data_IF_275303587960
#
_entry.id   IF_275303587960
#
_cell.length_a   1.000
_cell.length_b   1.000
_cell.length_c   1.000
_cell.angle_alpha   90.00
_cell.angle_beta   90.00
_cell.angle_gamma   90.00
#
_symmetry.space_group_name_H-M   'P 1'
#
loop_
_entity.id
_entity.type
_entity.pdbx_description
1 polymer ?
#
# COMPACT_ATOMS: atom_id res chain seq x y z
N UNK A 1 -18.39 -5.76 51.83
CA UNK A 1 -18.05 -5.22 50.36
C UNK A 1 -19.24 -5.52 49.78
N UNK A 2 -19.87 -4.77 49.44
CA UNK A 2 -20.98 -4.89 48.33
C UNK A 2 -21.02 -4.75 46.37
N UNK A 3 -21.01 -5.73 45.98
CA UNK A 3 -20.53 -5.55 44.44
C UNK A 3 -22.20 -5.37 43.86
N UNK A 4 -22.45 -4.18 42.88
CA UNK A 4 -23.43 -4.55 42.41
C UNK A 4 -23.94 -4.92 41.00
N UNK A 5 -24.80 -5.75 41.03
CA UNK A 5 -24.94 -7.16 39.92
C UNK A 5 -25.11 -5.87 38.57
N UNK A 6 -24.31 -5.85 37.01
CA UNK A 6 -24.69 -5.44 36.14
C UNK A 6 -26.06 -5.52 35.58
N UNK A 7 -26.19 -4.52 34.77
CA UNK A 7 -28.34 -4.44 33.83
C UNK A 7 -27.68 -4.79 32.97
N UNK A 8 -28.28 -5.95 32.98
CA UNK A 8 -27.91 -7.24 31.65
C UNK A 8 -28.30 -6.23 29.96
N UNK A 9 -29.38 -5.15 30.04
CA UNK A 9 -29.45 -4.64 29.50
C UNK A 9 -28.49 -3.19 28.82
N UNK A 10 -27.82 -2.74 29.56
CA UNK A 10 -26.79 -1.67 29.81
C UNK A 10 -25.65 -2.68 28.93
N UNK A 11 -25.17 -3.80 29.46
CA UNK A 11 -24.38 -4.77 28.73
C UNK A 11 -24.73 -4.85 27.22
N UNK A 12 -25.90 -5.30 27.14
CA UNK A 12 -26.14 -5.03 25.12
C UNK A 12 -25.99 -4.16 24.54
N UNK A 13 -26.33 -2.92 24.96
CA UNK A 13 -26.11 -1.48 24.18
C UNK A 13 -24.45 -1.13 24.10
N UNK A 14 -23.96 -2.14 25.27
CA UNK A 14 -22.37 -1.74 25.35
C UNK A 14 -21.69 -2.74 24.34
N UNK A 15 -22.50 -3.50 23.78
CA UNK A 15 -21.70 -4.94 22.76
C UNK A 15 -21.88 -4.46 21.10
N UNK A 16 -23.58 -3.89 21.05
CA UNK A 16 -23.72 -2.87 20.31
C UNK A 16 -23.20 -1.77 19.52
N UNK A 17 -22.91 -0.82 20.42
CA UNK A 17 -22.01 0.13 20.43
C UNK A 17 -20.39 0.33 20.28
N UNK A 18 -19.89 -0.68 20.97
CA UNK A 18 -18.86 -0.82 21.50
C UNK A 18 -18.25 -1.82 20.60
N UNK A 19 -18.80 -2.77 19.91
CA UNK A 19 -18.25 -3.91 19.28
C UNK A 19 -17.82 -3.18 17.84
N UNK A 20 -18.59 -2.20 17.14
CA UNK A 20 -18.26 -1.78 15.94
C UNK A 20 -17.04 -0.47 15.78
N UNK A 21 -16.25 -0.98 17.17
CA UNK A 21 -15.08 0.33 16.96
C UNK A 21 -13.90 -0.29 16.06
N UNK A 22 -14.06 -1.69 15.81
CA UNK A 22 -12.98 -2.18 15.14
C UNK A 22 -12.69 -3.21 14.01
N UNK A 23 -13.79 -3.07 13.19
CA UNK A 23 -14.17 -3.78 12.43
C UNK A 23 -14.17 -3.60 11.04
N UNK A 24 -13.27 -2.79 10.88
CA UNK A 24 -13.30 -2.15 9.34
C UNK A 24 -11.62 -1.53 8.53
N UNK A 25 -10.69 -1.93 9.59
CA UNK A 25 -8.97 -2.05 9.20
C UNK A 25 -9.00 -2.68 7.97
N UNK A 26 -9.73 -3.47 7.05
CA UNK A 26 -9.28 -4.41 5.60
C UNK A 26 -8.99 -3.72 4.73
N UNK A 27 -7.84 -4.06 4.71
CA UNK A 27 -7.37 -3.38 3.27
C UNK A 27 -7.81 -3.99 1.90
N UNK A 28 -8.11 -3.15 1.06
CA UNK A 28 -9.03 -3.70 0.22
C UNK A 28 -8.20 -4.59 -0.78
N UNK A 29 -9.42 -5.79 -1.52
CA UNK A 29 -8.68 -6.63 -1.89
C UNK A 29 -8.29 -6.62 -3.23
N UNK A 30 -6.98 -6.93 -3.21
CA UNK A 30 -6.16 -6.70 -5.05
C UNK A 30 -6.82 -7.59 -5.62
N UNK A 31 -7.96 -7.46 -6.78
CA UNK A 31 -8.57 -7.50 -7.63
C UNK A 31 -8.22 -8.29 -9.35
N UNK A 32 -6.84 -7.34 -9.27
CA UNK A 32 -6.07 -7.80 -10.12
C UNK A 32 -4.34 -7.18 -9.80
N UNK A 33 -3.28 -8.21 -9.82
CA UNK A 33 -1.79 -7.87 -10.02
C UNK A 33 -1.36 -8.54 -11.13
N UNK A 34 -0.30 -7.66 -12.06
CA UNK A 34 0.32 -8.43 -12.67
C UNK A 34 1.66 -7.77 -13.08
N UNK A 35 2.70 -8.13 -12.66
CA UNK A 35 4.43 -7.91 -12.74
C UNK A 35 4.79 -8.33 -14.30
N UNK A 36 5.31 -7.40 -14.52
CA UNK A 36 5.95 -7.52 -16.31
C UNK A 36 7.54 -7.65 -16.17
N UNK A 37 7.70 -8.81 -15.56
CA UNK A 37 9.28 -9.27 -15.12
C UNK A 37 10.45 -8.86 -16.23
N UNK A 38 11.18 -7.96 -16.35
CA UNK A 38 12.13 -8.25 -17.30
C UNK A 38 13.34 -9.09 -16.76
N UNK A 39 14.21 -9.96 -17.49
CA UNK A 39 15.10 -10.79 -16.93
C UNK A 39 15.98 -9.93 -16.20
N UNK A 40 16.83 -8.66 -16.36
CA UNK A 40 17.50 -8.17 -15.95
C UNK A 40 16.66 -7.41 -14.20
N UNK A 41 17.71 -7.25 -12.81
CA UNK A 41 17.39 -7.12 -11.73
C UNK A 41 17.05 -5.34 -12.08
N UNK A 42 15.68 -4.59 -11.45
CA UNK A 42 15.81 -3.53 -11.36
C UNK A 42 16.55 -3.35 -9.89
N UNK A 43 17.48 -1.89 -9.25
CA UNK A 43 17.82 -2.10 -8.44
C UNK A 43 17.09 -0.74 -8.00
N UNK A 44 16.22 -0.60 -6.36
CA UNK A 44 16.52 0.49 -5.97
C UNK A 44 17.46 0.73 -4.47
N UNK A 45 18.07 1.87 -4.75
CA UNK A 45 18.91 2.64 -3.86
C UNK A 45 18.48 3.24 -2.84
N UNK A 46 17.57 4.32 -2.76
CA UNK A 46 16.39 5.57 -2.26
C UNK A 46 15.20 5.72 -2.75
N UNK A 47 14.47 5.87 -1.54
CA UNK A 47 13.38 6.75 -1.89
C UNK A 47 12.53 7.33 -0.43
N UNK A 48 12.24 8.78 -1.01
CA UNK A 48 11.95 9.78 -0.46
C UNK A 48 10.17 9.75 -0.43
N UNK A 49 9.59 9.64 0.79
CA UNK A 49 7.97 10.57 0.48
C UNK A 49 8.05 11.98 0.38
N UNK A 50 6.58 12.37 -0.70
CA UNK A 50 6.46 13.60 -1.17
C UNK A 50 5.23 14.09 -0.12
N UNK A 51 5.30 15.61 0.03
CA UNK A 51 4.45 16.22 0.75
C UNK A 51 2.84 15.68 0.61
N UNK A 52 2.55 15.50 -0.56
CA UNK A 52 1.19 15.36 -1.15
C UNK A 52 1.22 13.52 -0.80
N UNK A 53 1.94 12.95 0.21
CA UNK A 53 1.82 11.63 0.54
C UNK A 53 2.44 10.14 -0.78
N UNK A 54 2.90 10.87 -1.79
CA UNK A 54 3.40 9.79 -2.52
C UNK A 54 4.85 9.77 -2.24
N UNK A 55 5.56 9.13 -3.15
CA UNK A 55 7.01 8.67 -3.01
C UNK A 55 7.90 8.65 -4.06
N UNK A 56 9.17 9.07 -4.25
CA UNK A 56 10.20 9.39 -5.54
C UNK A 56 11.13 8.28 -4.84
N UNK A 57 11.29 7.41 -5.96
CA UNK A 57 12.60 6.21 -5.70
C UNK A 57 13.82 6.75 -6.85
N UNK A 58 14.80 6.25 -6.65
CA UNK A 58 15.95 6.77 -7.24
C UNK A 58 17.17 5.15 -7.61
N UNK A 59 16.89 4.83 -8.58
CA UNK A 59 17.94 3.23 -8.80
C UNK A 59 18.20 3.61 -10.26
N UNK A 60 18.62 1.64 -10.81
CA UNK A 60 19.01 1.72 -11.84
C UNK A 60 18.42 0.50 -12.34
N UNK A 61 17.50 0.87 -13.89
CA UNK A 61 17.14 -0.03 -14.20
C UNK A 61 17.70 -0.73 -15.94
N UNK A 62 17.99 -2.27 -15.47
CA UNK A 62 18.62 -2.30 -16.66
C UNK A 62 17.72 -3.05 -17.62
N UNK A 63 17.80 -2.60 -18.98
CA UNK A 63 17.18 -3.43 -20.23
C UNK A 63 18.15 -4.09 -21.17
N UNK A 64 17.59 -5.34 -21.76
CA UNK A 64 18.35 -5.72 -23.08
C UNK A 64 18.26 -4.76 -24.58
N UNK A 65 18.73 -4.24 -24.53
CA UNK A 65 18.58 -3.30 -26.08
C UNK A 65 19.08 -4.18 -27.32
N UNK A 66 18.55 -5.67 -27.13
CA UNK A 66 18.91 -5.96 -28.50
C UNK A 66 17.76 -6.71 -29.45
N UNK A 67 17.04 -5.39 -29.62
CA UNK A 67 16.07 -4.80 -31.05
C UNK A 67 16.22 -4.06 -31.12
N UNK A 68 15.87 -2.25 -29.98
CA UNK A 68 15.30 -0.98 -30.32
C UNK A 68 15.95 -0.03 -30.60
N UNK A 69 16.15 0.67 -31.80
CA UNK A 69 16.49 2.24 -31.77
C UNK A 69 15.79 3.38 -30.78
N UNK A 70 15.54 2.86 -29.09
CA UNK A 70 15.25 3.99 -28.51
C UNK A 70 16.57 4.10 -27.39
N UNK A 71 17.78 3.87 -27.57
CA UNK A 71 18.91 4.30 -26.54
C UNK A 71 19.42 5.48 -25.74
N UNK A 72 18.29 6.31 -26.48
CA UNK A 72 18.15 8.04 -25.69
C UNK A 72 17.00 8.25 -25.53
N UNK A 73 15.80 8.04 -25.16
CA UNK A 73 14.53 8.44 -25.32
C UNK A 73 13.36 8.02 -23.48
N UNK A 74 13.83 7.13 -23.15
CA UNK A 74 13.17 6.65 -22.00
C UNK A 74 13.77 7.12 -20.19
N UNK A 75 14.54 7.82 -20.42
CA UNK A 75 14.56 8.35 -18.73
C UNK A 75 13.74 9.76 -18.71
N UNK A 76 13.05 10.51 -19.32
CA UNK A 76 12.33 11.18 -18.94
C UNK A 76 10.54 10.98 -18.96
N UNK A 77 10.03 10.53 -19.04
CA UNK A 77 8.93 9.72 -18.83
C UNK A 77 8.31 8.98 -17.96
N UNK A 78 8.20 9.53 -16.90
CA UNK A 78 7.07 9.40 -15.56
C UNK A 78 7.79 10.36 -14.45
N UNK A 79 7.82 11.78 -14.48
CA UNK A 79 7.27 12.69 -13.47
C UNK A 79 5.42 13.04 -14.27
N UNK A 80 4.76 12.33 -13.34
CA UNK A 80 3.07 12.88 -13.51
C UNK A 80 2.47 12.47 -12.61
#
# INVERSE_FOLDING_TARGET
MFVRKPNMKKLLILILFGGNLCLFAQAPSVVWEHSYDWPYSNVCYNAASTADGGFIMVGNAYTDISGAPLANADMNFLYH
#
